data_IF_289555105403
#
_entry.id   IF_289555105403
#
_cell.length_a   1.000
_cell.length_b   1.000
_cell.length_c   1.000
_cell.angle_alpha   90.00
_cell.angle_beta   90.00
_cell.angle_gamma   90.00
#
_symmetry.space_group_name_H-M   'P 1'
#
loop_
_entity.id
_entity.type
_entity.pdbx_description
1 polymer ?
#
# COMPACT_ATOMS: atom_id res chain seq x y z
N UNK A 1 -42.32 37.39 22.29
CA UNK A 1 -41.18 37.09 21.59
C UNK A 1 -40.73 35.89 22.58
N UNK A 2 -40.62 34.52 22.04
CA UNK A 2 -40.31 34.03 22.56
C UNK A 2 -39.21 32.98 23.65
N UNK A 3 -39.44 32.85 25.01
CA UNK A 3 -38.45 31.42 25.79
C UNK A 3 -38.50 30.64 25.46
N UNK A 4 -37.56 29.60 24.43
CA UNK A 4 -38.25 28.62 24.56
C UNK A 4 -37.48 27.66 25.68
N UNK A 5 -38.22 26.53 26.05
CA UNK A 5 -37.40 25.22 26.11
C UNK A 5 -38.76 24.52 26.48
N UNK A 6 -39.11 23.71 25.46
CA UNK A 6 -38.54 22.35 24.64
C UNK A 6 -38.65 21.30 25.68
N UNK A 7 -39.52 20.49 26.22
CA UNK A 7 -39.20 19.29 25.73
C UNK A 7 -38.15 18.32 26.45
N UNK A 8 -38.41 18.28 27.67
CA UNK A 8 -37.96 17.61 28.76
C UNK A 8 -39.05 16.00 29.00
N UNK A 9 -38.50 15.31 27.59
CA UNK A 9 -39.63 14.46 28.34
C UNK A 9 -38.10 13.34 29.05
N UNK A 10 -38.64 13.04 30.35
CA UNK A 10 -37.75 12.34 30.92
C UNK A 10 -38.00 11.37 30.14
N UNK A 11 -36.76 10.37 29.73
CA UNK A 11 -36.16 8.84 29.21
C UNK A 11 -36.40 8.05 30.43
N UNK A 12 -37.68 7.83 30.45
CA UNK A 12 -37.60 6.06 31.28
C UNK A 12 -36.26 5.09 31.04
N UNK A 13 -35.56 4.58 32.37
CA UNK A 13 -34.53 4.02 32.07
C UNK A 13 -34.98 2.76 33.36
N UNK A 14 -36.31 2.18 33.07
CA UNK A 14 -36.98 1.04 33.50
C UNK A 14 -36.59 -0.56 32.53
N UNK A 15 -35.08 -0.38 32.14
CA UNK A 15 -34.74 -1.92 31.89
C UNK A 15 -34.26 -2.16 33.12
N UNK A 16 -35.17 -2.70 33.86
CA UNK A 16 -34.64 -3.93 35.04
C UNK A 16 -34.05 -4.74 34.63
N UNK A 17 -32.57 -4.55 34.84
CA UNK A 17 -31.14 -5.89 35.09
C UNK A 17 -31.85 -6.52 36.56
N UNK A 18 -32.75 -7.58 36.17
CA UNK A 18 -33.32 -8.22 36.98
C UNK A 18 -32.09 -9.22 38.13
N UNK A 19 -32.14 -8.89 39.15
CA UNK A 19 -30.60 -9.77 39.91
C UNK A 19 -31.03 -10.84 39.97
N UNK A 20 -29.84 -11.52 39.52
CA UNK A 20 -30.02 -13.18 39.33
C UNK A 20 -30.47 -13.82 40.56
N UNK A 21 -31.37 -14.53 40.24
CA UNK A 21 -32.47 -15.55 40.50
C UNK A 21 -32.19 -16.89 41.16
N UNK A 22 -31.15 -17.25 40.67
CA UNK A 22 -30.30 -18.40 40.86
C UNK A 22 -28.81 -18.26 41.96
N UNK A 23 -28.47 -18.79 42.12
CA UNK A 23 -26.89 -19.22 43.05
C UNK A 23 -25.91 -19.37 41.92
N UNK A 24 -26.28 -19.79 40.60
CA UNK A 24 -25.73 -20.14 39.72
C UNK A 24 -25.54 -19.05 38.73
N UNK A 25 -26.56 -18.35 38.79
CA UNK A 25 -26.44 -16.82 37.67
C UNK A 25 -25.49 -15.65 38.38
N UNK A 26 -25.40 -15.84 40.00
CA UNK A 26 -24.51 -14.79 40.46
C UNK A 26 -22.73 -15.40 40.44
N UNK A 27 -22.62 -16.28 40.22
CA UNK A 27 -21.05 -17.34 39.90
C UNK A 27 -20.74 -16.74 38.59
N UNK A 28 -22.13 -17.04 37.53
CA UNK A 28 -21.44 -16.79 36.40
C UNK A 28 -21.63 -15.12 35.84
N UNK A 29 -21.86 -13.96 36.87
CA UNK A 29 -22.27 -13.15 36.20
C UNK A 29 -20.32 -12.82 37.29
N UNK A 30 -20.58 -13.19 38.11
CA UNK A 30 -18.95 -12.59 38.97
C UNK A 30 -17.67 -13.14 38.27
N UNK A 31 -17.99 -14.51 37.41
CA UNK A 31 -16.88 -14.78 36.26
C UNK A 31 -16.90 -14.10 35.36
N UNK A 32 -18.16 -13.43 34.94
CA UNK A 32 -18.13 -12.28 33.42
C UNK A 32 -17.36 -10.96 33.98
N UNK A 33 -17.88 -10.46 35.24
CA UNK A 33 -17.38 -9.65 35.95
C UNK A 33 -15.85 -9.68 35.95
N UNK A 34 -15.04 -10.78 36.46
CA UNK A 34 -13.52 -10.95 36.57
C UNK A 34 -12.97 -11.08 35.15
N UNK A 35 -13.19 -11.47 34.20
CA UNK A 35 -12.91 -11.99 32.55
C UNK A 35 -12.69 -10.47 32.28
N UNK A 36 -13.72 -9.67 32.57
CA UNK A 36 -13.81 -7.89 32.24
C UNK A 36 -12.89 -7.40 32.35
N UNK A 37 -12.22 -7.43 34.10
CA UNK A 37 -11.38 -6.93 34.84
C UNK A 37 -10.22 -7.26 34.26
N UNK A 38 -9.67 -8.42 33.94
CA UNK A 38 -8.51 -8.92 33.27
C UNK A 38 -8.33 -8.56 32.33
N UNK A 39 -9.20 -8.42 30.95
CA UNK A 39 -9.35 -7.64 29.97
C UNK A 39 -8.92 -6.37 29.84
N UNK A 40 -9.44 -5.39 31.08
CA UNK A 40 -8.96 -4.02 31.16
C UNK A 40 -7.54 -4.01 31.85
N UNK A 41 -7.23 -4.93 32.71
CA UNK A 41 -5.77 -4.56 32.81
C UNK A 41 -4.98 -5.12 32.37
N UNK A 42 -4.81 -5.97 31.61
CA UNK A 42 -3.93 -6.48 30.35
C UNK A 42 -4.14 -5.31 29.26
N UNK A 43 -5.35 -4.56 28.77
CA UNK A 43 -5.45 -3.24 27.92
C UNK A 43 -4.20 -2.10 28.48
N UNK A 44 -4.12 -1.98 29.65
CA UNK A 44 -3.74 -1.01 30.71
C UNK A 44 -2.01 -1.10 30.83
N UNK A 45 -1.71 -3.03 31.37
CA UNK A 45 -0.94 -2.78 30.90
C UNK A 45 0.33 -2.46 29.55
N UNK A 46 -0.57 -3.23 28.35
CA UNK A 46 -0.16 -3.25 26.52
C UNK A 46 -0.02 -1.42 26.61
N UNK A 47 -0.80 -0.93 26.97
CA UNK A 47 -1.03 0.82 27.06
C UNK A 47 0.41 1.38 27.66
N UNK A 48 0.82 1.26 28.65
CA UNK A 48 1.91 1.15 29.80
C UNK A 48 2.97 0.82 29.23
N UNK A 49 3.29 -0.59 28.66
CA UNK A 49 4.58 -0.71 27.92
C UNK A 49 4.89 -0.34 26.76
N UNK A 50 3.83 0.33 25.51
CA UNK A 50 3.32 1.06 24.62
C UNK A 50 4.39 2.19 24.96
N UNK A 51 4.16 3.21 26.10
CA UNK A 51 4.48 4.23 26.34
C UNK A 51 5.69 3.99 26.85
N UNK A 52 6.16 2.77 27.64
CA UNK A 52 7.34 2.82 27.98
C UNK A 52 7.85 3.01 27.13
N UNK A 53 8.07 2.35 25.76
CA UNK A 53 9.24 1.82 24.79
C UNK A 53 8.60 2.58 23.77
N UNK A 54 8.13 4.17 23.85
CA UNK A 54 7.76 5.30 23.04
C UNK A 54 7.32 5.05 21.80
N UNK A 55 6.12 4.12 22.05
CA UNK A 55 5.28 3.60 20.78
C UNK A 55 4.22 4.61 20.65
N UNK A 56 4.31 6.03 20.09
CA UNK A 56 3.34 6.90 20.54
C UNK A 56 3.34 7.33 19.17
N UNK A 57 2.58 6.89 18.31
CA UNK A 57 2.13 7.52 17.33
C UNK A 57 2.89 6.95 15.93
N UNK A 58 2.29 5.87 15.57
CA UNK A 58 3.14 4.99 14.23
C UNK A 58 1.44 5.16 13.90
N UNK A 59 0.63 6.49 13.63
CA UNK A 59 -0.46 7.27 13.14
C UNK A 59 -0.18 7.58 11.76
N UNK A 60 0.00 6.24 11.02
CA UNK A 60 1.03 6.85 9.66
C UNK A 60 2.07 7.12 9.72
N UNK A 61 2.92 5.98 9.25
CA UNK A 61 3.86 6.85 8.41
C UNK A 61 2.78 7.31 6.87
N UNK A 62 3.27 8.28 6.40
CA UNK A 62 2.54 8.65 5.37
C UNK A 62 3.27 7.78 4.45
N UNK A 63 1.98 6.81 4.10
CA UNK A 63 2.33 5.88 2.74
C UNK A 63 3.49 6.36 2.01
N UNK A 64 3.43 7.74 1.56
CA UNK A 64 4.94 8.55 1.00
C UNK A 64 5.93 8.18 1.50
N UNK A 65 6.49 7.70 2.55
CA UNK A 65 7.79 7.45 3.19
C UNK A 65 8.26 5.76 2.27
N UNK A 66 6.85 4.78 2.84
CA UNK A 66 7.20 3.65 2.01
C UNK A 66 7.40 3.81 0.69
N UNK A 67 6.72 4.76 0.14
CA UNK A 67 6.26 4.74 -1.61
C UNK A 67 8.27 5.87 -1.88
N UNK A 68 8.28 6.52 -1.02
CA UNK A 68 9.11 7.46 -1.39
C UNK A 68 11.17 6.79 -1.40
N UNK A 69 10.62 5.31 -0.80
CA UNK A 69 11.93 4.54 -0.28
C UNK A 69 11.86 3.24 -1.56
N UNK A 70 10.87 2.80 -2.05
CA UNK A 70 10.25 2.04 -3.06
C UNK A 70 10.44 2.58 -4.15
N UNK A 71 9.88 3.93 -4.40
CA UNK A 71 10.77 4.78 -6.19
C UNK A 71 12.04 4.60 -5.59
N UNK A 72 12.72 5.37 -4.97
CA UNK A 72 14.41 5.15 -4.84
C UNK A 72 14.83 4.10 -5.53
N UNK A 73 14.84 3.32 -4.48
CA UNK A 73 15.13 1.81 -5.00
C UNK A 73 14.80 1.21 -6.15
N UNK A 74 13.66 1.48 -7.20
CA UNK A 74 13.18 1.60 -8.40
C UNK A 74 14.48 2.26 -9.13
N UNK A 75 14.62 3.68 -8.88
CA UNK A 75 15.81 4.83 -10.03
C UNK A 75 17.18 3.95 -9.14
N UNK A 76 17.43 3.21 -8.04
CA UNK A 76 18.35 2.61 -8.31
C UNK A 76 18.92 1.72 -9.28
N UNK A 77 17.67 0.28 -9.16
CA UNK A 77 17.51 -0.52 -10.57
C UNK A 77 17.71 0.43 -12.09
N UNK A 78 17.52 1.69 -12.03
CA UNK A 78 17.61 2.00 -13.32
C UNK A 78 18.63 2.33 -13.79
N UNK A 79 19.66 2.66 -12.94
CA UNK A 79 20.97 3.27 -12.72
C UNK A 79 22.17 2.30 -12.45
N UNK A 80 21.54 0.80 -11.91
CA UNK A 80 22.27 -0.02 -11.67
C UNK A 80 23.30 -0.56 -12.90
N UNK A 81 24.46 -0.32 -13.59
CA UNK A 81 25.33 -1.53 -14.19
C UNK A 81 24.58 -2.46 -14.41
N UNK A 82 24.56 -3.08 -16.11
CA UNK A 82 24.03 -4.48 -16.45
C UNK A 82 24.76 -5.22 -16.22
N UNK A 83 24.32 -5.73 -14.85
CA UNK A 83 24.90 -6.98 -13.89
C UNK A 83 24.58 -8.40 -15.36
N UNK A 84 25.61 -9.04 -15.16
CA UNK A 84 25.58 -10.48 -15.54
C UNK A 84 24.33 -11.12 -15.86
N UNK A 85 23.15 -10.54 -15.69
CA UNK A 85 21.88 -11.70 -15.14
C UNK A 85 21.93 -12.88 -16.14
N UNK A 86 22.17 -14.52 -15.97
CA UNK A 86 21.91 -14.66 -16.91
C UNK A 86 20.36 -15.76 -16.69
N UNK A 87 20.61 -16.45 -17.87
CA UNK A 87 18.66 -17.14 -18.43
C UNK A 87 17.94 -16.42 -17.98
N UNK A 88 17.60 -15.18 -18.84
CA UNK A 88 16.72 -14.57 -19.10
C UNK A 88 16.89 -14.05 -21.39
N UNK A 89 18.27 -14.26 -21.91
CA UNK A 89 18.54 -13.78 -23.05
C UNK A 89 17.13 -14.72 -24.22
N UNK A 90 16.78 -16.12 -23.93
CA UNK A 90 15.75 -16.52 -24.68
C UNK A 90 14.23 -15.15 -24.70
N UNK A 91 14.21 -15.08 -23.63
CA UNK A 91 12.95 -14.12 -23.45
C UNK A 91 12.91 -12.70 -23.66
N UNK A 92 14.32 -12.45 -23.66
CA UNK A 92 14.54 -11.19 -24.20
C UNK A 92 14.94 -10.97 -25.48
N UNK A 93 15.08 -12.11 -26.25
CA UNK A 93 15.38 -12.10 -27.72
C UNK A 93 14.35 -12.34 -28.01
N UNK A 94 13.13 -13.18 -27.65
CA UNK A 94 11.87 -13.07 -28.25
C UNK A 94 10.76 -11.93 -28.30
N UNK A 95 11.04 -11.03 -27.12
CA UNK A 95 10.38 -9.94 -26.99
C UNK A 95 11.32 -8.70 -28.39
N UNK A 96 12.83 -9.05 -28.40
CA UNK A 96 13.15 -7.93 -29.33
C UNK A 96 12.57 -8.43 -30.78
N UNK A 97 12.64 -9.62 -31.46
CA UNK A 97 11.88 -10.06 -32.22
C UNK A 97 11.03 -9.70 -32.36
N UNK A 98 9.66 -9.41 -31.37
CA UNK A 98 8.48 -9.30 -31.80
C UNK A 98 8.49 -7.59 -31.73
N UNK A 99 9.19 -6.55 -30.95
CA UNK A 99 9.55 -5.00 -31.10
C UNK A 99 10.04 -4.71 -32.46
N UNK A 100 11.11 -5.03 -32.74
CA UNK A 100 11.76 -4.93 -34.51
C UNK A 100 11.24 -5.75 -35.60
N UNK A 101 10.42 -6.62 -35.48
CA UNK A 101 9.37 -6.71 -36.45
C UNK A 101 8.41 -6.14 -37.55
N UNK A 102 9.55 -5.11 -37.99
CA UNK A 102 9.05 -4.22 -38.76
C UNK A 102 7.76 -4.52 -39.87
N UNK A 103 7.25 -5.94 -40.03
CA UNK A 103 5.83 -6.33 -40.79
C UNK A 103 4.74 -6.22 -39.91
N UNK A 104 4.79 -5.42 -38.96
CA UNK A 104 3.42 -5.46 -37.64
C UNK A 104 2.83 -4.06 -37.90
N UNK A 105 1.70 -3.78 -37.23
CA UNK A 105 1.06 -3.13 -37.50
C UNK A 105 1.49 -1.69 -36.76
N UNK A 106 1.21 -0.03 -36.77
CA UNK A 106 2.14 0.86 -36.62
C UNK A 106 2.26 1.56 -35.26
N UNK A 107 1.43 0.33 -34.60
CA UNK A 107 1.58 0.23 -33.10
C UNK A 107 1.45 -1.48 -32.21
N UNK A 108 2.14 -1.21 -31.67
CA UNK A 108 2.44 -2.76 -30.62
C UNK A 108 2.54 -2.66 -29.27
N UNK A 109 1.83 -3.51 -28.66
CA UNK A 109 2.30 -3.56 -27.00
C UNK A 109 2.46 -4.90 -26.81
N UNK A 110 3.71 -4.97 -25.69
CA UNK A 110 4.25 -5.91 -25.07
C UNK A 110 3.45 -5.96 -23.93
N UNK A 111 2.86 -6.81 -23.08
CA UNK A 111 2.72 -6.96 -21.22
C UNK A 111 3.93 -7.97 -21.12
N UNK A 112 4.35 -7.86 -19.75
CA UNK A 112 5.19 -8.76 -18.95
C UNK A 112 4.79 -9.10 -17.72
N UNK A 113 3.68 -10.42 -16.96
CA UNK A 113 3.36 -10.95 -16.19
C UNK A 113 3.87 -11.77 -15.43
N UNK A 114 3.71 -11.80 -14.24
CA UNK A 114 4.07 -12.81 -13.25
C UNK A 114 4.12 -12.56 -11.51
N UNK A 115 4.47 -13.06 -10.69
CA UNK A 115 4.64 -12.97 -9.55
C UNK A 115 5.81 -11.57 -9.01
N UNK A 116 5.36 -11.42 -7.91
CA UNK A 116 6.35 -10.43 -7.58
C UNK A 116 7.70 -11.11 -7.45
N UNK A 117 8.70 -10.24 -7.21
CA UNK A 117 10.64 -11.08 -7.34
C UNK A 117 10.34 -11.60 -8.69
N UNK A 118 10.02 -12.16 -9.50
CA UNK A 118 10.84 -12.78 -10.47
C UNK A 118 11.73 -12.06 -11.56
N UNK A 119 11.85 -10.57 -11.52
CA UNK A 119 12.90 -9.81 -12.32
C UNK A 119 11.91 -9.67 -13.79
N UNK A 120 10.88 -9.20 -13.29
CA UNK A 120 9.72 -8.62 -14.80
C UNK A 120 10.39 -6.93 -14.66
N UNK A 121 10.24 -6.26 -14.37
CA UNK A 121 11.07 -5.30 -14.56
C UNK A 121 12.43 -5.09 -15.00
N UNK A 122 13.29 -6.16 -14.19
CA UNK A 122 14.55 -6.71 -14.98
C UNK A 122 14.67 -6.76 -16.21
N UNK A 123 13.94 -8.00 -16.68
CA UNK A 123 13.49 -8.13 -18.38
C UNK A 123 13.30 -6.68 -19.18
N UNK A 124 12.31 -5.97 -18.67
CA UNK A 124 11.86 -5.07 -19.37
C UNK A 124 13.10 -4.11 -19.66
N UNK A 125 14.05 -3.73 -18.72
CA UNK A 125 14.87 -3.32 -18.84
C UNK A 125 16.00 -3.49 -19.84
N UNK A 126 16.19 -4.83 -19.91
CA UNK A 126 17.42 -5.30 -20.77
C UNK A 126 16.94 -4.83 -22.03
N UNK A 127 15.39 -5.32 -22.44
CA UNK A 127 14.87 -5.04 -23.72
C UNK A 127 15.07 -3.85 -24.22
N UNK A 128 14.76 -2.46 -23.40
CA UNK A 128 14.64 -1.22 -23.60
C UNK A 128 16.32 -0.89 -24.14
N UNK A 129 17.19 -1.08 -22.92
CA UNK A 129 18.09 -0.95 -23.08
C UNK A 129 18.87 -1.16 -24.57
N UNK A 130 18.56 -2.43 -25.28
CA UNK A 130 18.80 -2.71 -26.40
C UNK A 130 18.10 -2.28 -27.70
N UNK A 131 16.74 -2.31 -27.06
CA UNK A 131 15.87 -1.82 -28.14
C UNK A 131 16.16 -0.43 -28.62
N UNK A 132 16.18 0.87 -27.67
CA UNK A 132 16.53 2.74 -27.52
C UNK A 132 17.28 2.48 -28.78
N UNK A 133 18.43 2.12 -29.01
CA UNK A 133 19.13 2.24 -30.34
C UNK A 133 18.58 2.32 -31.75
N UNK A 134 17.40 1.98 -31.60
CA UNK A 134 16.51 0.98 -32.93
C UNK A 134 15.67 2.05 -33.12
N UNK A 135 15.32 2.86 -32.19
CA UNK A 135 13.88 3.75 -32.38
C UNK A 135 14.71 5.08 -32.03
N UNK A 136 13.99 6.64 -33.08
CA UNK A 136 14.03 7.70 -33.08
C UNK A 136 13.95 8.33 -31.05
N UNK A 137 12.94 7.92 -30.76
CA UNK A 137 12.49 8.46 -29.42
C UNK A 137 12.27 7.16 -28.54
N UNK A 138 12.93 7.23 -26.93
CA UNK A 138 12.73 5.98 -26.09
C UNK A 138 12.65 6.30 -25.05
N UNK A 139 11.11 5.98 -23.86
CA UNK A 139 11.67 6.82 -22.87
C UNK A 139 10.94 5.60 -22.10
N UNK A 140 12.23 5.62 -20.80
CA UNK A 140 11.11 4.76 -19.77
C UNK A 140 10.67 5.80 -18.79
N UNK A 141 9.46 5.24 -18.11
CA UNK A 141 8.69 5.49 -17.07
C UNK A 141 8.09 4.44 -15.52
N UNK A 142 8.89 5.00 -14.76
CA UNK A 142 8.29 4.08 -13.45
C UNK A 142 7.06 5.08 -12.93
N UNK A 143 5.92 4.11 -12.48
CA UNK A 143 4.95 4.40 -12.08
C UNK A 143 4.32 3.46 -10.75
N UNK A 144 4.30 4.12 -9.79
CA UNK A 144 4.08 3.84 -8.36
C UNK A 144 2.75 3.48 -8.12
N UNK A 145 2.03 2.85 -7.14
CA UNK A 145 0.26 2.85 -6.81
C UNK A 145 0.23 3.88 -5.74
N UNK A 146 0.91 4.92 -5.55
CA UNK A 146 0.78 6.29 -5.23
C UNK A 146 1.26 6.78 -7.12
N UNK A 147 0.39 7.38 -7.66
CA UNK A 147 0.55 8.04 -8.72
C UNK A 147 -0.03 9.39 -8.86
N UNK A 148 0.43 10.73 -9.18
CA UNK A 148 -0.59 11.91 -9.77
C UNK A 148 0.01 12.14 -10.85
N UNK A 149 -1.01 11.85 -12.05
CA UNK A 149 -1.46 12.09 -13.18
C UNK A 149 -0.62 13.29 -14.42
N UNK A 150 -1.12 14.59 -12.81
CA UNK A 150 -0.54 15.64 -13.33
C UNK A 150 0.79 16.14 -12.96
N UNK A 151 1.48 15.40 -12.16
CA UNK A 151 3.34 15.67 -12.11
C UNK A 151 4.35 15.25 -12.94
N UNK A 152 3.73 13.68 -13.80
CA UNK A 152 4.54 13.25 -14.50
C UNK A 152 4.33 13.68 -16.11
N UNK A 153 2.98 13.90 -16.64
CA UNK A 153 3.05 14.75 -17.90
C UNK A 153 3.74 15.89 -17.90
N UNK A 154 3.91 16.66 -17.05
CA UNK A 154 4.62 18.30 -17.27
C UNK A 154 6.39 18.55 -17.20
N UNK A 155 6.41 17.38 -16.22
CA UNK A 155 7.82 16.92 -16.11
C UNK A 155 8.25 16.68 -17.23
N UNK A 156 7.48 15.85 -17.82
CA UNK A 156 8.17 15.23 -19.20
C UNK A 156 8.20 16.19 -20.88
N UNK A 157 7.00 16.71 -20.77
CA UNK A 157 6.41 17.38 -21.75
C UNK A 157 7.03 18.85 -21.67
N UNK A 158 7.18 19.65 -21.09
CA UNK A 158 7.50 20.80 -20.34
C UNK A 158 9.03 21.57 -20.13
N UNK A 159 10.38 20.28 -20.70
CA UNK A 159 11.78 21.05 -20.42
C UNK A 159 12.18 21.27 -21.96
N UNK A 160 11.12 20.83 -22.87
CA UNK A 160 11.27 21.64 -24.55
C UNK A 160 10.83 22.68 -24.30
N UNK A 161 11.88 23.28 -24.75
CA UNK A 161 11.68 24.61 -24.88
C UNK A 161 12.86 24.93 -26.27
#
# INVERSE_FOLDING_TARGET
MPSGNDGGKELHPNHCVLPPSTPNDFIVLHKFGNEIEAIRAKIDEINGRRSTYGIENLGGEPRRQIDKTVRERRRVVLHAPDTDLVGMDEEKDKILGHLLDGSKKKRSMISIVGMGGLGKTTLAKRVFNEARAKFGHSVWIDVSQQYSLSLSFETFFGSSR
#
